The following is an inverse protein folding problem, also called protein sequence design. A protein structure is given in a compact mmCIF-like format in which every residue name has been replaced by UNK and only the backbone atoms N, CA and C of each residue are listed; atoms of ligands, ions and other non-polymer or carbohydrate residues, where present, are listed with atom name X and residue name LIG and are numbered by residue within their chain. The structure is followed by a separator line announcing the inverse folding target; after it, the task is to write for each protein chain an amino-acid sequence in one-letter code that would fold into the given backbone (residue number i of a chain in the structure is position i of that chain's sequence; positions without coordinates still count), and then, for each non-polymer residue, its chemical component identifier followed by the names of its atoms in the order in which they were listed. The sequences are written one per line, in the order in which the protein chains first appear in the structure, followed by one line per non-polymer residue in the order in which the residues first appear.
data_IF_612764025624
#
_entry.id   IF_612764025624
#
_cell.length_a   1.000
_cell.length_b   1.000
_cell.length_c   1.000
_cell.angle_alpha   90.00
_cell.angle_beta   90.00
_cell.angle_gamma   90.00
#
_symmetry.space_group_name_H-M   'P 1'
#
loop_
_entity.id
_entity.type
_entity.pdbx_description
1 polymer ?
#
# COMPACT_ATOMS: atom_id res chain seq x y z
N UNK A 1 -7.70 -15.49 0.91
CA UNK A 1 -8.32 -15.22 -0.03
C UNK A 1 -7.67 -16.87 -0.81
N UNK A 2 -6.58 -17.46 -0.96
CA UNK A 2 -5.94 -18.43 -1.55
C UNK A 2 -6.34 -19.83 -1.07
N UNK A 3 -6.95 -19.66 -0.14
CA UNK A 3 -7.75 -20.86 0.49
C UNK A 3 -9.30 -21.07 -0.15
N UNK A 4 -9.90 -20.38 0.12
CA UNK A 4 -11.38 -20.15 -1.22
C UNK A 4 -10.92 -19.99 -1.95
N UNK A 5 -10.21 -19.38 -3.31
CA UNK A 5 -10.02 -19.51 -4.36
C UNK A 5 -9.71 -20.76 -5.25
N UNK A 6 -8.83 -21.52 -3.74
CA UNK A 6 -8.77 -22.94 -4.38
C UNK A 6 -9.52 -24.36 -3.86
N UNK A 7 -10.90 -23.98 -3.63
CA UNK A 7 -11.63 -24.71 -3.20
C UNK A 7 -11.12 -25.43 -1.70
N UNK A 8 -10.44 -25.04 -0.91
CA UNK A 8 -9.94 -25.47 0.25
C UNK A 8 -10.94 -25.07 1.42
N UNK A 9 -11.08 -25.91 2.86
CA UNK A 9 -11.59 -25.42 3.48
C UNK A 9 -10.98 -24.25 4.08
N UNK A 10 -12.12 -23.02 4.20
CA UNK A 10 -11.23 -22.36 5.44
C UNK A 10 -11.94 -22.00 6.45
N UNK A 11 -10.95 -21.92 7.56
CA UNK A 11 -11.16 -22.40 9.32
C UNK A 11 -12.50 -21.43 9.60
N UNK A 12 -13.72 -21.57 9.78
CA UNK A 12 -14.59 -20.85 10.58
C UNK A 12 -14.19 -19.88 11.57
N UNK A 13 -13.18 -20.16 12.45
CA UNK A 13 -12.37 -18.85 13.58
C UNK A 13 -11.90 -17.93 12.74
N UNK A 14 -10.90 -18.30 11.83
CA UNK A 14 -10.35 -17.28 10.65
C UNK A 14 -11.61 -16.76 10.54
N UNK A 15 -13.04 -16.81 9.72
CA UNK A 15 -13.98 -15.86 9.37
C UNK A 15 -14.71 -15.39 10.66
N UNK A 16 -15.00 -15.73 11.63
CA UNK A 16 -15.44 -14.91 12.84
C UNK A 16 -14.67 -13.68 12.71
N UNK A 17 -12.93 -14.51 13.15
CA UNK A 17 -12.27 -12.95 13.75
C UNK A 17 -12.30 -12.19 12.36
N UNK A 18 -12.49 -12.21 10.56
CA UNK A 18 -12.52 -11.16 9.48
C UNK A 18 -13.63 -10.62 9.84
N UNK A 19 -14.84 -11.43 10.03
CA UNK A 19 -15.95 -10.60 9.81
C UNK A 19 -16.53 -9.74 10.97
N UNK A 20 -15.73 -10.07 12.24
CA UNK A 20 -15.70 -9.34 13.66
C UNK A 20 -15.38 -8.07 13.85
N UNK A 21 -13.75 -8.53 12.58
CA UNK A 21 -12.89 -7.46 12.28
C UNK A 21 -13.52 -6.17 11.59
N UNK A 22 -14.35 -6.56 10.83
CA UNK A 22 -14.90 -5.57 9.72
C UNK A 22 -16.06 -5.08 10.42
N UNK A 23 -16.92 -5.80 11.23
CA UNK A 23 -18.03 -5.62 12.23
C UNK A 23 -17.72 -4.39 12.69
N UNK A 24 -16.30 -4.24 13.74
CA UNK A 24 -15.81 -2.90 14.51
C UNK A 24 -14.78 -2.46 14.02
N UNK A 25 -14.83 -2.32 12.53
CA UNK A 25 -14.38 -0.82 12.45
C UNK A 25 -12.49 -1.02 12.54
N UNK A 26 -12.31 -2.58 13.10
CA UNK A 26 -10.55 -3.15 13.15
C UNK A 26 -9.81 -2.77 12.07
N UNK A 27 -10.22 -2.15 10.82
CA UNK A 27 -8.97 -2.00 9.70
C UNK A 27 -8.09 -1.02 9.74
N UNK A 28 -8.03 -0.79 10.77
CA UNK A 28 -7.37 1.08 10.91
C UNK A 28 -6.08 0.79 10.92
N UNK A 29 -5.05 1.67 10.66
CA UNK A 29 -3.58 1.86 10.61
C UNK A 29 -3.00 3.19 11.56
N UNK A 30 -2.83 3.46 12.19
CA UNK A 30 -2.92 4.86 13.05
C UNK A 30 -3.95 5.92 12.94
N UNK A 31 -4.91 4.73 13.38
CA UNK A 31 -6.50 5.82 13.13
C UNK A 31 -7.11 6.08 11.91
N UNK A 32 -6.08 5.01 10.87
CA UNK A 32 -6.96 5.70 9.57
C UNK A 32 -6.86 4.56 9.26
N UNK A 33 -8.41 4.55 7.96
CA UNK A 33 -9.04 3.18 7.47
C UNK A 33 -8.01 2.86 6.68
N UNK A 34 -7.78 1.55 6.39
CA UNK A 34 -6.78 0.83 5.35
C UNK A 34 -7.73 0.29 4.07
N UNK A 35 -8.29 0.34 3.35
CA UNK A 35 -8.20 -0.11 1.92
C UNK A 35 -7.78 -0.63 1.19
N UNK A 36 -6.48 -1.09 1.55
CA UNK A 36 -6.06 -2.51 0.89
C UNK A 36 -6.11 -3.60 2.18
N UNK A 37 -6.21 -3.62 3.49
CA UNK A 37 -6.88 -4.97 4.11
C UNK A 37 -8.39 -4.85 4.42
N UNK A 38 -9.34 -3.77 3.77
CA UNK A 38 -10.67 -4.03 3.69
C UNK A 38 -10.71 -4.84 2.38
N UNK A 39 -10.21 -4.44 0.87
CA UNK A 39 -10.49 -4.89 0.07
C UNK A 39 -10.12 -6.47 -0.29
N UNK A 40 -8.54 -6.54 0.54
CA UNK A 40 -8.49 -8.10 0.66
C UNK A 40 -9.61 -8.94 1.29
N UNK A 41 -10.35 -8.04 2.69
CA UNK A 41 -10.92 -8.65 3.41
C UNK A 41 -12.84 -8.82 2.71
N UNK A 42 -13.04 -7.75 1.56
CA UNK A 42 -13.94 -8.07 0.63
C UNK A 42 -13.94 -9.09 -0.20
N UNK A 43 -12.64 -9.41 -0.77
CA UNK A 43 -12.47 -10.60 -1.27
C UNK A 43 -12.57 -11.83 -1.14
N UNK A 44 -11.95 -12.14 0.20
CA UNK A 44 -12.63 -13.16 1.24
C UNK A 44 -13.86 -13.41 1.49
N UNK A 45 -14.86 -12.47 1.96
CA UNK A 45 -15.66 -12.74 1.90
C UNK A 45 -17.06 -12.82 0.66
N UNK A 46 -16.37 -12.26 -0.13
CA UNK A 46 -17.36 -12.62 -1.50
C UNK A 46 -17.23 -14.24 -2.08
N UNK A 47 -15.85 -14.56 -1.96
CA UNK A 47 -15.38 -16.11 -2.79
C UNK A 47 -15.99 -17.34 -1.33
N UNK A 48 -16.37 -16.79 -0.01
CA UNK A 48 -16.92 -17.44 0.79
C UNK A 48 -18.47 -17.54 0.68
N UNK A 49 -19.20 -16.41 0.12
CA UNK A 49 -20.78 -16.42 0.00
C UNK A 49 -21.01 -16.56 -1.54
N UNK A 50 -19.94 -16.79 -2.25
CA UNK A 50 -19.69 -17.82 -3.51
C UNK A 50 -19.90 -18.96 -3.84
N UNK A 51 -19.31 -19.48 -3.03
CA UNK A 51 -18.92 -21.08 -2.69
C UNK A 51 -20.12 -21.59 -1.80
N UNK A 52 -20.74 -20.94 -1.05
CA UNK A 52 -21.62 -22.00 0.13
C UNK A 52 -22.79 -20.42 0.56
N UNK A 53 -23.59 -20.75 -0.46
CA UNK A 53 -24.33 -19.26 -0.53
C UNK A 53 -25.45 -19.40 0.55
N UNK A 54 -25.69 -21.22 0.90
CA UNK A 54 -27.20 -21.23 2.00
C UNK A 54 -26.28 -21.25 3.25
N UNK A 55 -24.93 -21.39 3.80
CA UNK A 55 -24.38 -21.52 5.07
C UNK A 55 -23.43 -20.21 5.27
N UNK A 56 -23.44 -19.01 4.45
CA UNK A 56 -23.04 -18.09 4.10
C UNK A 56 -23.82 -17.10 5.63
N UNK A 57 -23.49 -16.82 6.42
CA UNK A 57 -24.18 -16.25 8.01
C UNK A 57 -23.94 -15.03 7.54
N UNK A 58 -25.59 -14.14 8.23
CA UNK A 58 -26.10 -13.01 8.01
C UNK A 58 -25.27 -11.80 8.13
N UNK A 59 -24.09 -12.20 9.59
CA UNK A 59 -23.32 -11.40 9.85
C UNK A 59 -21.61 -11.32 9.20
N UNK A 60 -21.46 -12.60 8.21
CA UNK A 60 -20.98 -12.17 7.39
C UNK A 60 -21.07 -11.44 6.03
N UNK A 61 -22.24 -11.90 5.46
CA UNK A 61 -22.89 -11.08 4.57
C UNK A 61 -23.16 -9.40 5.07
N UNK A 62 -23.23 -8.70 6.13
CA UNK A 62 -23.61 -7.68 6.95
C UNK A 62 -21.99 -7.05 6.95
N UNK A 63 -21.05 -7.93 7.35
CA UNK A 63 -19.29 -7.41 7.19
C UNK A 63 -19.13 -6.90 5.59
N UNK A 64 -19.42 -8.07 4.96
CA UNK A 64 -19.14 -7.34 3.71
C UNK A 64 -19.99 -6.65 2.78
N UNK A 65 -21.02 -5.89 3.23
CA UNK A 65 -21.73 -5.06 2.64
C UNK A 65 -20.81 -3.59 3.16
N UNK A 66 -20.56 -3.75 4.28
CA UNK A 66 -19.94 -2.34 5.23
C UNK A 66 -18.62 -2.40 4.40
N UNK A 67 -17.90 -3.58 4.64
CA UNK A 67 -16.30 -3.22 3.73
C UNK A 67 -16.72 -2.71 2.45
N UNK A 68 -17.80 -3.19 1.21
CA UNK A 68 -17.87 -2.55 0.04
C UNK A 68 -18.50 -1.06 0.61
N UNK A 69 -19.43 -0.70 1.06
CA UNK A 69 -19.43 0.93 1.60
C UNK A 69 -18.37 1.51 2.16
N UNK A 70 -17.44 1.01 3.03
CA UNK A 70 -16.58 1.81 3.20
C UNK A 70 -15.45 1.60 2.26
N UNK A 71 -14.82 1.24 1.63
CA UNK A 71 -14.12 1.23 0.47
C UNK A 71 -14.86 2.57 -0.67
N UNK A 72 -16.51 1.88 -0.80
CA UNK A 72 -16.62 2.90 -1.37
C UNK A 72 -16.84 4.70 -0.93
N UNK A 73 -16.51 4.53 0.15
CA UNK A 73 -16.31 6.12 0.77
C UNK A 73 -15.13 6.50 0.64
N UNK A 74 -14.32 5.70 0.25
CA UNK A 74 -12.69 6.71 0.17
C UNK A 74 -12.30 6.63 -1.57
N UNK A 75 -13.21 6.58 -2.13
CA UNK A 75 -13.66 7.09 -3.71
C UNK A 75 -13.46 8.11 -3.68
N UNK A 76 -12.42 8.89 -4.39
CA UNK A 76 -11.51 9.80 -4.22
C UNK A 76 -11.80 10.39 -5.85
N UNK A 77 -12.11 12.00 -5.94
CA UNK A 77 -12.64 13.02 -6.84
C UNK A 77 -11.81 12.50 -8.30
N UNK A 78 -10.25 12.25 -8.28
CA UNK A 78 -9.85 11.87 -8.77
C UNK A 78 -9.88 10.92 -9.78
N UNK A 79 -10.44 9.87 -8.82
CA UNK A 79 -11.11 8.34 -9.26
C UNK A 79 -9.93 7.35 -8.26
N UNK A 80 -9.04 7.81 -7.60
CA UNK A 80 -7.92 6.65 -6.72
C UNK A 80 -9.12 6.62 -5.71
N UNK A 81 -8.93 5.03 -5.35
CA UNK A 81 -9.81 4.85 -3.64
C UNK A 81 -8.62 4.34 -3.06
N UNK A 82 -8.80 5.37 -1.57
CA UNK A 82 -8.06 5.50 -0.61
C UNK A 82 -6.49 6.20 -1.41
N UNK A 83 -5.55 5.52 -1.47
CA UNK A 83 -4.35 6.29 -2.75
C UNK A 83 -4.46 5.37 -3.65
N UNK A 84 -3.04 5.87 -4.41
CA UNK A 84 -2.99 5.42 -5.91
C UNK A 84 -2.68 4.06 -5.90
N UNK A 85 -1.78 3.33 -4.94
CA UNK A 85 -1.52 1.61 -4.84
C UNK A 85 -2.71 1.33 -4.99
N UNK A 86 -3.67 1.65 -3.15
CA UNK A 86 -4.58 0.77 -3.20
C UNK A 86 -5.74 0.88 -3.84
N UNK A 87 -5.73 1.43 -5.20
CA UNK A 87 -6.71 1.46 -6.13
C UNK A 87 -6.80 0.17 -7.00
N UNK A 88 -5.58 -0.41 -7.38
CA UNK A 88 -6.01 -1.92 -7.99
C UNK A 88 -6.74 -2.43 -7.67
N UNK A 89 -6.40 -2.82 -5.82
CA UNK A 89 -6.94 -3.80 -5.21
C UNK A 89 -8.14 -3.46 -4.69
N UNK A 90 -8.49 -2.49 -4.49
CA UNK A 90 -10.14 -1.39 -4.15
C UNK A 90 -10.94 -1.72 -5.58
N UNK A 91 -10.51 -1.71 -6.79
CA UNK A 91 -11.25 -1.75 -8.13
C UNK A 91 -11.74 -3.67 -8.33
N UNK A 92 -10.37 -4.54 -7.67
CA UNK A 92 -10.15 -6.16 -7.91
C UNK A 92 -12.12 -6.02 -6.62
N UNK A 93 -11.88 -6.00 -5.83
CA UNK A 93 -12.65 -5.90 -4.16
C UNK A 93 -14.33 -5.16 -4.94
N UNK A 94 -14.21 -4.01 -5.56
CA UNK A 94 -15.59 -3.51 -5.48
C UNK A 94 -16.29 -4.04 -7.00
N UNK A 95 -15.42 -4.62 -7.94
CA UNK A 95 -15.75 -5.62 -9.27
C UNK A 95 -16.54 -7.09 -8.63
N UNK A 96 -15.64 -8.05 -7.30
CA UNK A 96 -15.83 -9.20 -7.55
C UNK A 96 -17.10 -9.03 -6.16
N UNK A 97 -17.68 -7.77 -5.92
CA UNK A 97 -18.90 -7.20 -5.46
C UNK A 97 -19.75 -6.26 -6.28
N UNK A 98 -19.99 -6.54 -7.20
CA UNK A 98 -20.90 -5.66 -7.98
C UNK A 98 -22.25 -5.55 -8.16
N UNK A 99 -22.71 -6.38 -6.97
CA UNK A 99 -24.09 -6.10 -6.84
C UNK A 99 -24.61 -6.08 -5.40
N UNK A 100 -23.43 -5.37 -4.53
CA UNK A 100 -23.67 -4.67 -3.83
C UNK A 100 -23.01 -3.09 -3.88
N UNK A 101 -22.50 -3.05 -4.80
CA UNK A 101 -22.01 -1.38 -5.22
C UNK A 101 -23.41 -0.52 -5.78
N UNK A 102 -24.55 0.12 -5.15
CA UNK A 102 -25.62 1.21 -5.62
C UNK A 102 -25.04 1.78 -7.07
N UNK A 103 -25.92 1.66 -7.76
CA UNK A 103 -25.85 2.74 -9.58
C UNK A 103 -25.22 4.20 -8.97
N UNK A 104 -24.03 4.15 -9.95
CA UNK A 104 -23.48 5.29 -9.43
C UNK A 104 -23.10 5.49 -8.73
N UNK A 105 -22.75 5.28 -7.32
CA UNK A 105 -21.85 5.08 -6.08
C UNK A 105 -19.97 5.45 -6.56
N UNK A 106 -19.89 4.51 -7.66
CA UNK A 106 -18.45 4.31 -8.67
C UNK A 106 -18.32 4.43 -9.87
N UNK A 107 -17.31 5.33 -10.21
CA UNK A 107 -17.25 5.17 -11.73
C UNK A 107 -15.87 4.34 -12.35
N UNK A 108 -15.89 3.45 -12.55
CA UNK A 108 -14.71 2.30 -12.47
C UNK A 108 -13.83 3.02 -13.58
N UNK A 109 -13.97 3.09 -14.27
CA UNK A 109 -13.47 3.74 -15.71
C UNK A 109 -12.64 4.80 -15.63
N UNK A 110 -13.33 5.53 -14.68
CA UNK A 110 -12.35 6.86 -14.01
C UNK A 110 -11.26 6.39 -12.90
N UNK A 111 -11.60 5.74 -12.00
CA UNK A 111 -10.67 4.87 -11.62
C UNK A 111 -9.30 4.22 -12.63
N UNK A 112 -9.50 3.35 -12.88
CA UNK A 112 -8.83 2.72 -14.35
C UNK A 112 -8.16 3.39 -15.20
N UNK A 113 -9.15 4.92 -15.63
CA UNK A 113 -8.24 6.09 -16.23
C UNK A 113 -6.88 6.80 -15.32
N UNK A 114 -7.47 6.50 -13.90
CA UNK A 114 -6.76 7.19 -13.32
C UNK A 114 -4.79 6.37 -12.82
N UNK A 115 -5.15 5.31 -12.59
CA UNK A 115 -4.71 4.26 -12.85
C UNK A 115 -3.50 4.57 -13.82
N UNK A 116 -3.80 4.55 -15.36
CA UNK A 116 -3.43 4.30 -16.73
C UNK A 116 -2.51 5.69 -16.77
N UNK A 117 -3.02 6.91 -16.15
CA UNK A 117 -2.52 8.46 -16.42
C UNK A 117 -0.97 7.94 -15.59
N UNK A 118 -1.15 7.27 -14.26
CA UNK A 118 -0.02 7.01 -13.25
C UNK A 118 1.32 6.14 -13.70
N UNK A 119 0.66 5.29 -14.84
CA UNK A 119 1.60 4.61 -15.19
C UNK A 119 3.02 4.86 -16.29
N UNK A 120 2.98 5.76 -17.02
CA UNK A 120 4.37 6.22 -17.69
C UNK A 120 4.57 7.31 -16.52
N UNK A 121 4.06 8.00 -16.01
CA UNK A 121 5.24 9.00 -14.55
C UNK A 121 6.05 7.79 -13.60
N UNK A 122 6.14 6.59 -14.34
CA UNK A 122 7.24 5.99 -13.41
C UNK A 122 6.06 5.64 -11.93
N UNK A 123 4.46 5.44 -11.81
CA UNK A 123 3.98 5.42 -10.33
C UNK A 123 4.34 4.41 -9.99
N UNK A 124 4.27 2.95 -11.28
CA UNK A 124 4.47 1.72 -10.22
C UNK A 124 5.58 0.97 -11.21
N UNK A 125 6.50 1.89 -10.76
CA UNK A 125 7.83 1.40 -11.16
C UNK A 125 8.83 0.75 -10.35
N UNK A 126 8.25 0.25 -9.23
CA UNK A 126 8.13 -1.07 -8.12
C UNK A 126 7.74 -2.23 -8.65
N UNK A 127 8.05 -3.47 -8.79
CA UNK A 127 7.61 -4.87 -9.44
C UNK A 127 6.30 -4.89 -8.20
N UNK A 128 6.43 -4.64 -7.58
CA UNK A 128 5.65 -5.43 -6.12
C UNK A 128 4.14 -4.54 -6.17
N UNK A 129 4.29 -2.79 -6.44
CA UNK A 129 3.07 -2.04 -6.94
C UNK A 129 2.71 -2.33 -8.25
N UNK A 130 3.26 -2.63 -9.27
CA UNK A 130 2.62 -2.93 -10.79
C UNK A 130 1.94 -4.36 -10.99
N UNK A 131 2.39 -5.46 -9.66
CA UNK A 131 2.26 -6.37 -9.67
C UNK A 131 0.49 -6.71 -8.82
N UNK A 132 0.31 -5.47 -8.05
CA UNK A 132 -0.84 -5.13 -7.23
C UNK A 132 -2.45 -4.36 -8.07
N UNK A 133 -1.95 -3.99 -9.49
CA UNK A 133 -2.72 -3.25 -9.94
C UNK A 133 -3.05 -3.76 -11.53
N UNK A 134 -2.13 -4.85 -12.16
CA UNK A 134 -1.74 -5.44 -12.86
C UNK A 134 -3.44 -6.38 -13.18
N UNK A 135 -3.56 -7.03 -12.44
CA UNK A 135 -5.32 -7.37 -12.43
C UNK A 135 -6.29 -7.01 -12.95
N UNK A 136 -6.74 -5.79 -11.92
CA UNK A 136 -7.65 -4.92 -12.62
C UNK A 136 -7.82 -4.02 -13.75
N UNK A 137 -6.47 -4.30 -14.43
CA UNK A 137 -6.23 -3.61 -15.84
C UNK A 137 -7.01 -4.65 -16.33
N UNK A 138 -6.16 -5.71 -16.36
CA UNK A 138 -6.56 -7.15 -17.34
C UNK A 138 -8.18 -7.35 -16.66
N UNK A 139 -8.83 -6.79 -16.02
CA UNK A 139 -10.62 -6.58 -15.76
C UNK A 139 -10.56 -8.21 -14.95
N UNK A 140 -9.31 -8.66 -14.13
CA UNK A 140 -9.11 -10.05 -13.38
C UNK A 140 -9.32 -9.33 -11.71
N UNK A 141 -9.27 -10.16 -10.90
CA UNK A 141 -9.24 -10.50 -9.42
C UNK A 141 -8.82 -11.55 -8.84
N UNK A 142 -8.08 -11.33 -7.69
CA UNK A 142 -7.23 -12.60 -7.00
C UNK A 142 -8.33 -14.12 -6.79
N UNK A 143 -9.26 -13.88 -7.54
CA UNK A 143 -10.78 -14.84 -7.11
C UNK A 143 -10.47 -15.82 -8.52
N UNK A 144 -9.95 -14.82 -9.54
CA UNK A 144 -9.52 -15.72 -10.73
C UNK A 144 -8.51 -16.53 -11.03
N UNK A 145 -7.71 -16.88 -10.23
CA UNK A 145 -6.30 -17.30 -10.15
C UNK A 145 -6.08 -18.97 -10.10
N UNK A 146 -7.41 -19.74 -9.89
CA UNK A 146 -7.71 -20.95 -10.34
C UNK A 146 -8.82 -20.47 -11.53
N UNK A 147 -8.83 -20.07 -12.25
CA UNK A 147 -9.31 -20.27 -13.98
C UNK A 147 -8.12 -19.67 -15.02
N UNK A 148 -7.20 -19.00 -14.71
CA UNK A 148 -6.34 -18.80 -15.51
C UNK A 148 -5.79 -19.79 -16.43
N UNK A 149 -5.63 -19.40 -17.52
CA UNK A 149 -5.67 -20.89 -18.63
C UNK A 149 -3.68 -20.48 -18.74
N UNK A 150 -2.86 -20.79 -18.55
CA UNK A 150 -1.34 -20.96 -18.89
C UNK A 150 -0.72 -21.02 -20.02
N UNK A 151 -1.53 -22.12 -20.86
CA UNK A 151 -1.14 -22.10 -21.87
C UNK A 151 -1.39 -20.72 -23.06
N UNK A 152 -2.60 -19.98 -22.67
CA UNK A 152 -2.76 -19.03 -23.06
C UNK A 152 -1.46 -17.80 -22.84
N UNK A 153 -0.78 -18.09 -22.11
CA UNK A 153 0.33 -16.72 -21.47
C UNK A 153 1.22 -16.68 -22.65
N UNK A 154 1.64 -16.17 -23.39
CA UNK A 154 2.85 -15.93 -24.89
C UNK A 154 3.91 -14.77 -24.57
N UNK A 155 5.14 -15.21 -23.77
CA UNK A 155 5.99 -14.38 -23.49
C UNK A 155 6.71 -14.07 -25.34
N UNK A 156 5.91 -12.83 -25.22
CA UNK A 156 5.82 -11.82 -26.09
C UNK A 156 6.17 -10.44 -26.08
N UNK A 157 6.24 -10.23 -24.53
CA UNK A 157 6.48 -8.60 -24.30
C UNK A 157 7.70 -8.28 -24.71
N UNK A 158 7.93 -7.18 -25.30
CA UNK A 158 9.13 -6.33 -26.35
C UNK A 158 9.90 -6.39 -25.03
N UNK A 159 11.26 -6.41 -25.29
CA UNK A 159 12.50 -6.39 -24.60
C UNK A 159 12.86 -4.61 -24.71
N UNK A 160 12.70 -3.92 -23.43
CA UNK A 160 12.40 -2.65 -23.69
C UNK A 160 13.93 -1.80 -23.16
N UNK A 161 14.28 -1.09 -24.34
CA UNK A 161 15.76 -0.70 -23.92
C UNK A 161 15.76 -0.70 -22.43
N UNK A 162 17.06 -0.59 -22.19
CA UNK A 162 17.57 -0.41 -20.40
C UNK A 162 17.20 1.41 -20.65
N UNK A 163 16.73 2.10 -19.38
CA UNK A 163 16.11 3.35 -19.00
C UNK A 163 17.64 3.88 -19.40
N UNK A 164 17.60 4.94 -20.26
CA UNK A 164 18.66 5.69 -20.91
C UNK A 164 18.48 6.62 -19.12
N UNK A 165 20.29 6.56 -18.91
CA UNK A 165 20.57 7.26 -17.77
C UNK A 165 19.74 8.59 -17.89
N UNK A 166 19.24 8.61 -16.63
CA UNK A 166 18.13 10.12 -16.86
C UNK A 166 19.34 11.25 -16.62
N UNK A 167 18.73 12.41 -16.75
CA UNK A 167 19.91 13.75 -16.93
C UNK A 167 20.27 13.89 -15.54
N UNK A 168 21.36 13.66 -15.20
CA UNK A 168 22.27 14.19 -13.81
C UNK A 168 20.92 15.53 -13.58
N UNK A 169 19.95 15.74 -12.75
CA UNK A 169 19.83 16.49 -12.32
C UNK A 169 20.31 17.65 -11.33
N UNK A 170 20.62 18.59 -10.98
CA UNK A 170 21.44 19.02 -9.99
C UNK A 170 21.24 18.37 -8.71
N UNK A 171 22.15 19.05 -7.66
CA UNK A 171 22.12 18.74 -6.31
C UNK A 171 20.95 19.69 -5.91
N UNK A 172 19.83 18.49 -5.23
CA UNK A 172 19.10 19.11 -3.85
C UNK A 172 19.31 19.13 -2.48
N UNK A 173 18.73 20.18 -1.89
CA UNK A 173 18.69 19.98 -0.40
C UNK A 173 17.92 19.54 0.46
N UNK A 174 17.29 18.72 0.94
CA UNK A 174 16.09 17.83 2.02
C UNK A 174 16.43 18.21 3.34
N UNK A 175 15.79 18.37 4.09
CA UNK A 175 15.70 19.04 5.73
C UNK A 175 15.47 17.45 6.14
N UNK A 176 15.88 16.54 7.14
CA UNK A 176 15.68 15.53 7.83
C UNK A 176 15.29 15.33 9.11
N UNK A 177 14.61 15.11 9.61
CA UNK A 177 13.90 15.20 10.99
C UNK A 177 13.94 13.49 11.54
N UNK A 178 14.09 13.02 12.54
CA UNK A 178 13.95 12.28 12.89
C UNK A 178 13.56 12.84 14.58
N UNK A 179 12.58 12.24 14.65
CA UNK A 179 11.26 12.58 15.87
C UNK A 179 10.53 11.99 16.34
N UNK A 180 10.82 11.12 18.16
CA UNK A 180 10.60 10.30 18.78
C UNK A 180 9.68 11.20 20.16
N UNK A 181 8.16 11.64 20.03
CA UNK A 181 7.89 12.50 21.07
C UNK A 181 7.58 11.79 22.58
N UNK A 182 7.60 10.07 22.16
CA UNK A 182 7.63 9.46 24.01
C UNK A 182 8.62 9.38 24.36
N UNK A 183 9.96 9.79 23.71
CA UNK A 183 11.35 9.74 24.71
C UNK A 183 11.89 11.72 24.57
N UNK A 184 11.14 12.33 23.42
CA UNK A 184 11.27 13.86 23.30
C UNK A 184 12.68 13.81 23.16
N UNK A 185 12.62 12.92 22.44
CA UNK A 185 14.18 12.90 21.37
C UNK A 185 14.10 13.63 19.74
N UNK A 186 14.50 14.54 19.46
CA UNK A 186 14.63 14.74 17.83
C UNK A 186 16.08 15.80 17.38
N UNK A 187 16.25 15.39 16.53
CA UNK A 187 17.62 15.52 15.66
C UNK A 187 17.41 15.92 14.40
N UNK A 188 17.64 16.91 13.79
CA UNK A 188 17.82 17.66 12.51
C UNK A 188 19.14 18.04 11.21
N UNK A 189 19.06 17.44 10.20
CA UNK A 189 19.96 17.74 9.75
C UNK A 189 19.95 18.07 8.04
N UNK A 190 20.31 18.95 7.56
CA UNK A 190 19.95 19.30 5.99
C UNK A 190 21.01 18.61 5.04
N UNK A 191 20.74 17.82 3.98
CA UNK A 191 21.27 16.92 3.04
C UNK A 191 21.67 17.21 2.23
N UNK A 192 22.51 17.57 1.44
CA UNK A 192 22.35 17.89 -0.10
C UNK A 192 22.71 16.65 -1.11
N UNK A 193 21.91 15.81 -2.40
CA UNK A 193 21.43 14.85 -2.80
C UNK A 193 21.50 14.97 -4.48
N UNK A 194 21.97 14.24 -5.04
CA UNK A 194 21.71 14.21 -6.73
C UNK A 194 19.95 13.99 -6.62
N UNK A 195 19.83 14.78 -7.63
CA UNK A 195 18.02 15.35 -8.11
C UNK A 195 18.09 13.68 -8.63
N UNK A 196 16.64 13.53 -8.37
CA UNK A 196 15.83 11.93 -8.73
C UNK A 196 16.45 10.70 -7.74
N UNK A 197 17.65 10.83 -6.82
CA UNK A 197 17.80 9.90 -5.64
C UNK A 197 16.92 9.69 -4.96
N UNK A 198 16.68 8.55 -3.94
CA UNK A 198 15.43 8.14 -3.08
C UNK A 198 15.84 8.30 -1.77
N UNK A 199 14.98 8.86 -0.97
CA UNK A 199 14.81 8.97 0.84
C UNK A 199 16.30 8.31 1.23
N UNK A 200 16.19 6.88 0.89
CA UNK A 200 17.16 6.05 1.62
C UNK A 200 18.70 6.57 1.19
N UNK A 201 18.83 7.57 0.36
CA UNK A 201 20.12 8.12 0.33
C UNK A 201 20.34 9.60 1.10
N UNK A 202 19.30 9.99 1.43
CA UNK A 202 19.43 11.14 2.26
C UNK A 202 19.37 10.67 3.74
N UNK A 203 19.25 9.16 4.69
CA UNK A 203 19.03 8.62 5.28
C UNK A 203 20.53 7.88 5.39
N UNK A 204 21.55 7.68 4.40
CA UNK A 204 22.96 7.36 4.26
C UNK A 204 23.56 8.49 4.20
N UNK A 205 23.58 9.46 3.99
CA UNK A 205 24.51 10.59 3.96
C UNK A 205 24.20 11.62 5.35
N UNK A 206 22.89 11.08 5.87
CA UNK A 206 22.67 12.05 7.42
C UNK A 206 23.62 10.66 8.24
N UNK A 207 23.61 9.36 8.28
CA UNK A 207 24.69 8.64 8.67
C UNK A 207 25.79 8.93 8.31
N UNK A 208 25.86 9.17 7.71
CA UNK A 208 27.62 9.50 7.20
C UNK A 208 28.12 10.70 7.89
N UNK A 209 27.51 11.59 7.49
CA UNK A 209 28.02 13.33 8.34
C UNK A 209 27.87 13.10 9.81
N UNK A 210 27.03 12.15 10.14
CA UNK A 210 26.72 12.09 11.83
C UNK A 210 26.30 10.50 12.76
N UNK A 211 27.15 9.73 12.53
CA UNK A 211 27.33 8.21 12.37
C UNK A 211 26.21 8.01 14.25
N UNK A 212 26.35 8.67 14.79
CA UNK A 212 26.07 8.27 16.35
C UNK A 212 24.77 8.96 16.26
N UNK A 213 23.96 9.94 15.86
CA UNK A 213 22.89 10.55 16.46
C UNK A 213 21.88 10.33 14.92
N UNK A 214 22.33 10.23 13.96
CA UNK A 214 21.57 9.61 12.78
C UNK A 214 21.68 7.99 12.08
N UNK A 215 22.28 7.30 13.43
CA UNK A 215 22.11 6.03 12.97
C UNK A 215 21.01 5.18 12.82
N UNK A 216 20.88 4.39 11.54
CA UNK A 216 19.51 3.57 11.09
C UNK A 216 19.80 2.04 11.12
N UNK A 217 18.67 1.27 11.29
CA UNK A 217 18.68 0.09 11.38
C UNK A 217 17.41 -0.11 10.23
N UNK A 218 17.74 -1.28 9.38
CA UNK A 218 16.47 -1.34 8.06
C UNK A 218 16.83 -2.81 7.79
N UNK A 219 15.41 -3.65 7.34
CA UNK A 219 15.42 -4.82 6.81
C UNK A 219 14.73 -4.68 5.32
N UNK A 220 15.28 -5.75 4.60
CA UNK A 220 14.84 -6.08 2.89
C UNK A 220 13.70 -6.69 3.54
N UNK A 221 12.61 -6.10 2.79
CA UNK A 221 11.04 -6.54 2.86
C UNK A 221 10.41 -6.85 1.28
N UNK A 222 9.82 -7.29 1.18
CA UNK A 222 9.26 -7.52 -0.29
C UNK A 222 9.11 -6.03 -1.12
N UNK A 223 8.41 -5.01 -0.12
CA UNK A 223 8.06 -4.10 -0.76
C UNK A 223 9.93 -3.02 -0.75
N UNK A 224 10.77 -3.43 -0.85
CA UNK A 224 11.79 -2.55 -0.36
C UNK A 224 12.83 -3.06 0.69
N UNK A 225 13.28 -1.66 0.99
CA UNK A 225 14.04 -1.08 2.70
C UNK A 225 12.93 -0.35 3.45
N UNK A 226 12.63 -1.33 4.59
CA UNK A 226 12.16 -1.06 5.79
C UNK A 226 12.83 -0.05 7.23
N UNK A 227 13.01 0.73 7.33
CA UNK A 227 13.37 1.62 8.63
C UNK A 227 12.64 0.44 9.85
N UNK A 228 13.67 -0.37 10.46
CA UNK A 228 13.46 -1.31 11.50
C UNK A 228 13.97 -0.37 12.99
N UNK A 229 14.70 0.58 12.86
CA UNK A 229 14.84 1.56 13.80
C UNK A 229 15.49 2.31 13.68
N UNK A 230 16.06 3.89 14.27
CA UNK A 230 16.48 4.56 14.37
C UNK A 230 17.09 5.45 15.88
N UNK A 231 18.62 5.67 16.11
CA UNK A 231 19.03 6.32 16.80
C UNK A 231 19.34 5.19 18.21
N UNK A 232 18.57 3.67 17.80
CA UNK A 232 18.49 2.51 18.51
C UNK A 232 17.06 2.36 19.03
N UNK A 233 16.64 3.59 18.68
CA UNK A 233 14.70 2.87 18.94
C UNK A 233 14.23 1.84 17.66
N UNK A 234 13.94 0.67 18.27
CA UNK A 234 13.65 0.06 16.97
C UNK A 234 11.92 -0.07 16.82
N UNK A 235 11.21 -0.30 15.66
CA UNK A 235 9.66 -0.81 15.82
C UNK A 235 9.30 -2.19 16.43
N UNK A 236 8.45 -2.08 17.21
CA UNK A 236 8.02 -3.46 18.05
C UNK A 236 6.83 -3.93 17.48
N UNK A 237 6.48 -4.95 16.98
CA UNK A 237 4.94 -5.72 16.09
C UNK A 237 3.93 -6.00 17.45
N UNK A 238 4.81 -6.20 18.73
CA UNK A 238 3.66 -6.41 19.88
C UNK A 238 3.17 -5.35 20.58
N UNK A 239 4.15 -4.29 20.09
CA UNK A 239 3.64 -3.07 20.98
C UNK A 239 3.11 -1.80 20.04
N UNK A 240 2.79 -2.30 18.82
CA UNK A 240 2.46 -1.50 17.60
C UNK A 240 3.25 0.13 17.23
N UNK A 241 4.15 -0.66 17.66
CA UNK A 241 5.29 0.62 17.17
C UNK A 241 6.06 0.62 15.80
N UNK A 242 6.54 1.68 14.99
CA UNK A 242 7.41 1.63 13.86
C UNK A 242 7.50 3.41 13.33
N UNK A 243 8.49 3.46 12.42
CA UNK A 243 9.07 4.63 11.94
C UNK A 243 7.87 4.89 11.15
N UNK A 244 7.57 6.10 10.87
CA UNK A 244 6.38 6.57 9.66
C UNK A 244 7.45 7.64 9.22
N UNK A 245 7.08 7.83 8.18
CA UNK A 245 7.79 9.11 7.14
C UNK A 245 6.66 9.50 6.79
N UNK A 246 6.94 11.34 6.62
CA UNK A 246 6.37 12.09 6.56
C UNK A 246 7.34 13.23 5.67
N UNK A 247 6.32 14.01 4.67
CA UNK A 247 6.91 15.13 3.81
C UNK A 247 5.82 16.07 4.69
N UNK A 248 6.63 17.06 5.24
CA UNK A 248 5.71 18.11 6.22
C UNK A 248 4.92 17.05 7.55
N UNK A 249 3.79 17.39 7.66
CA UNK A 249 2.56 16.77 7.76
C UNK A 249 1.80 15.47 7.76
N UNK A 250 1.96 15.29 6.23
CA UNK A 250 1.64 14.55 5.41
C UNK A 250 2.38 13.34 5.47
N UNK A 251 1.72 11.59 5.75
CA UNK A 251 2.36 10.16 5.45
C UNK A 251 2.67 10.65 3.57
N UNK A 252 4.34 9.99 3.62
CA UNK A 252 4.50 9.50 1.97
C UNK A 252 3.94 8.33 1.43
N UNK A 253 3.50 8.46 0.61
CA UNK A 253 2.96 7.29 -0.34
C UNK A 253 3.83 6.07 -0.81
N UNK A 254 5.35 5.78 -0.47
CA UNK A 254 6.22 5.66 -0.80
C UNK A 254 6.85 4.91 0.29
N UNK A 255 7.37 4.01 0.04
CA UNK A 255 8.50 3.46 1.07
C UNK A 255 10.12 4.32 0.78
N UNK A 256 11.01 4.47 1.61
CA UNK A 256 11.86 5.13 2.10
C UNK A 256 13.01 4.34 0.21
N UNK A 257 13.46 3.60 0.15
CA UNK A 257 14.02 2.90 -1.09
C UNK A 257 13.59 3.42 -2.33
N UNK A 258 12.36 4.15 -2.50
CA UNK A 258 11.39 4.39 -3.93
C UNK A 258 10.58 5.96 -3.47
N UNK A 259 10.91 6.34 -2.71
CA UNK A 259 10.20 8.02 -2.51
C UNK A 259 11.63 8.78 -2.88
N UNK A 260 11.03 9.92 -3.89
CA UNK A 260 12.11 10.49 -4.63
C UNK A 260 12.14 12.10 -3.66
N UNK A 261 12.27 12.44 -2.85
CA UNK A 261 12.34 13.67 -2.05
C UNK A 261 12.57 14.72 -3.29
N UNK A 262 12.35 16.28 -3.12
CA UNK A 262 11.83 17.37 -3.89
C UNK A 262 13.17 18.17 -2.97
N UNK A 263 13.62 19.30 -3.80
CA UNK A 263 14.33 20.80 -3.23
C UNK A 263 13.73 21.46 -2.41
N UNK A 264 14.32 21.36 -1.19
CA UNK A 264 13.61 22.25 0.00
C UNK A 264 12.75 21.37 0.93
N UNK A 265 12.11 20.02 0.45
CA UNK A 265 11.28 19.17 1.28
C UNK A 265 11.99 18.99 2.35
N UNK A 266 11.12 18.53 3.83
CA UNK A 266 11.01 18.48 4.76
C UNK A 266 10.41 17.25 5.03
N UNK A 267 11.36 16.06 5.40
CA UNK A 267 11.07 14.88 5.78
C UNK A 267 11.10 14.64 7.09
N UNK A 268 10.33 14.02 7.84
CA UNK A 268 10.10 13.72 9.14
C UNK A 268 10.16 12.29 9.37
N UNK A 269 10.73 11.78 9.96
CA UNK A 269 10.81 9.87 10.45
C UNK A 269 10.39 10.08 11.67
N UNK A 270 9.17 10.19 11.97
CA UNK A 270 8.36 9.60 13.02
C UNK A 270 7.85 8.45 13.83
N UNK A 271 8.57 8.37 14.73
CA UNK A 271 8.05 7.32 15.92
C UNK A 271 6.69 7.05 16.58
N UNK A 272 6.05 6.12 16.11
CA UNK A 272 4.47 6.17 16.37
C UNK A 272 4.17 5.26 16.11
N UNK A 273 2.77 4.97 16.72
CA UNK A 273 1.79 3.48 17.02
C UNK A 273 0.78 3.59 15.44
N UNK A 274 0.15 2.01 15.92
CA UNK A 274 -1.13 1.84 14.79
C UNK A 274 -2.01 1.00 15.78
#
# INVERSE_FOLDING_TARGET
VAFCANEVHVPSAAVDRLTGAALRDNFTHGGRFSVDTASIAALVLACLKKRDCENFSAEAETALEKLVAQILSHVRVDGTIGNLYSTGQAIEALRANQDLVPAGAWDCERSLRKVLEEIPKGSFDRPQAAAQVVPSLEGQTLLNVNHLKCSSDIDNLPLSPSPSTAPAGGMISVDYTFADRRHSIHDSVTVEISSGQVLFKVLEKARAMYPVRFRFEYAMTFWGESITGIRGIASNRTAHTYWQFLSGSQPIPRGVGSYIPSDGEHITANYTTW
#
